data_IF_315288286935
#
_entry.id   IF_315288286935
#
_cell.length_a   1.000
_cell.length_b   1.000
_cell.length_c   1.000
_cell.angle_alpha   90.00
_cell.angle_beta   90.00
_cell.angle_gamma   90.00
#
_symmetry.space_group_name_H-M   'P 1'
#
loop_
_entity.id
_entity.type
_entity.pdbx_description
1 polymer ?
#
# COMPACT_ATOMS: atom_id res chain seq x y z
N UNK A 1 6.19 8.84 6.51
CA UNK A 1 6.84 7.57 6.28
C UNK A 1 6.26 7.06 7.63
N UNK A 2 6.55 5.85 7.02
CA UNK A 2 6.67 4.63 7.92
C UNK A 2 7.88 4.07 8.24
N UNK A 3 8.27 3.58 9.72
CA UNK A 3 8.99 2.94 9.56
C UNK A 3 9.19 2.03 11.43
N UNK A 4 9.45 0.87 10.71
CA UNK A 4 9.52 0.06 11.80
C UNK A 4 10.72 -1.79 11.16
N UNK A 5 11.29 -2.61 12.78
CA UNK A 5 12.37 -3.00 12.35
C UNK A 5 11.23 -4.29 11.26
N UNK A 6 11.90 -5.11 11.16
CA UNK A 6 11.13 -6.51 10.39
C UNK A 6 10.71 -7.34 11.52
N UNK A 7 11.41 -8.01 12.15
CA UNK A 7 11.14 -8.36 13.72
C UNK A 7 9.80 -7.90 14.43
N UNK A 8 9.53 -6.74 14.33
CA UNK A 8 8.57 -6.08 14.52
C UNK A 8 7.31 -5.94 14.11
N UNK A 9 7.42 -6.13 12.53
CA UNK A 9 6.66 -6.40 11.70
C UNK A 9 5.96 -7.85 11.73
N UNK A 10 7.31 -8.83 11.73
CA UNK A 10 7.27 -10.56 11.67
C UNK A 10 6.24 -10.64 12.77
N UNK A 11 6.67 -9.81 14.23
CA UNK A 11 5.91 -10.61 15.62
C UNK A 11 4.42 -10.04 15.26
N UNK A 12 4.26 -8.63 14.80
CA UNK A 12 2.61 -7.94 14.46
C UNK A 12 1.68 -8.79 13.69
N UNK A 13 2.66 -9.13 12.83
CA UNK A 13 1.99 -9.86 11.85
C UNK A 13 1.43 -11.54 11.94
N UNK A 14 2.14 -11.64 12.47
CA UNK A 14 1.57 -13.41 13.41
C UNK A 14 0.60 -13.01 14.63
N UNK A 15 0.39 -11.68 15.13
CA UNK A 15 -0.59 -11.35 16.32
C UNK A 15 -2.10 -11.26 15.04
N UNK A 16 -1.71 -10.10 13.77
CA UNK A 16 -3.02 -9.94 13.72
C UNK A 16 -3.40 -10.24 12.33
N UNK A 17 -2.51 -11.12 11.83
CA UNK A 17 -2.67 -11.42 10.26
C UNK A 17 -2.21 -13.77 10.53
N UNK A 18 -2.13 -14.11 11.02
CA UNK A 18 -1.56 -15.53 11.03
C UNK A 18 -2.13 -16.69 9.58
N UNK A 19 -2.62 -16.32 9.44
CA UNK A 19 -3.14 -16.88 7.80
C UNK A 19 -2.14 -16.17 6.78
N UNK A 20 -1.47 -15.25 6.60
CA UNK A 20 -0.95 -14.37 5.83
C UNK A 20 0.64 -14.81 6.46
N UNK A 21 1.09 -14.93 7.63
CA UNK A 21 2.08 -15.42 7.67
C UNK A 21 2.24 -16.25 7.48
N UNK A 22 1.32 -17.42 7.38
CA UNK A 22 1.68 -19.04 6.87
C UNK A 22 1.66 -18.79 5.38
N UNK A 23 1.14 -18.25 4.46
CA UNK A 23 1.67 -17.65 3.22
C UNK A 23 3.02 -17.25 2.99
N UNK A 24 3.60 -16.49 4.09
CA UNK A 24 5.24 -15.56 4.05
C UNK A 24 6.05 -17.16 4.13
N UNK A 25 5.94 -18.00 5.07
CA UNK A 25 6.52 -19.51 5.26
C UNK A 25 6.54 -19.85 4.57
N UNK A 26 5.23 -20.64 3.79
CA UNK A 26 5.51 -20.81 1.99
C UNK A 26 6.75 -20.28 1.25
N UNK A 27 6.47 -18.75 1.01
CA UNK A 27 7.11 -18.04 -0.12
C UNK A 27 8.93 -18.95 0.57
N UNK A 28 9.28 -18.71 1.92
CA UNK A 28 10.14 -18.71 1.99
C UNK A 28 11.02 -20.04 2.05
N UNK A 29 10.18 -21.57 2.37
CA UNK A 29 10.81 -22.67 1.80
C UNK A 29 10.74 -22.31 -0.16
N UNK A 30 10.51 -21.41 -0.66
CA UNK A 30 10.39 -21.42 -2.26
C UNK A 30 11.53 -20.38 -2.69
N UNK A 31 11.98 -19.70 -1.56
CA UNK A 31 12.97 -18.78 -2.00
C UNK A 31 14.11 -19.26 -2.54
N UNK A 32 14.48 -18.64 -3.52
CA UNK A 32 15.88 -18.89 -4.39
C UNK A 32 15.55 -20.26 -5.02
N UNK A 33 14.38 -20.57 -5.33
CA UNK A 33 13.96 -21.79 -6.37
C UNK A 33 13.55 -21.46 -7.36
N UNK A 34 13.82 -22.52 -8.09
CA UNK A 34 13.26 -21.91 -9.58
C UNK A 34 11.77 -21.79 -10.10
N UNK A 35 11.77 -22.16 -9.04
CA UNK A 35 9.65 -22.36 -8.65
C UNK A 35 9.09 -21.25 -7.64
N UNK A 36 9.92 -20.24 -7.27
CA UNK A 36 9.93 -19.20 -6.40
C UNK A 36 8.71 -18.43 -7.35
N UNK A 37 8.72 -17.81 -8.65
CA UNK A 37 8.04 -16.85 -9.02
C UNK A 37 6.58 -17.39 -9.34
N UNK A 38 6.41 -18.91 -9.50
CA UNK A 38 5.05 -19.16 -9.70
C UNK A 38 4.46 -19.24 -8.20
N UNK A 39 5.30 -20.03 -7.26
CA UNK A 39 4.69 -20.29 -6.38
C UNK A 39 4.24 -18.66 -5.26
N UNK A 40 4.93 -17.39 -5.98
CA UNK A 40 4.45 -16.46 -5.47
C UNK A 40 3.51 -15.77 -5.81
N UNK A 41 2.98 -15.83 -6.92
CA UNK A 41 2.00 -15.81 -7.87
C UNK A 41 0.74 -16.57 -7.23
N UNK A 42 0.88 -18.10 -7.23
CA UNK A 42 -0.57 -18.53 -6.51
C UNK A 42 -0.26 -17.89 -5.32
N UNK A 43 0.63 -17.69 -4.18
CA UNK A 43 0.05 -17.07 -2.66
C UNK A 43 -0.40 -16.06 -3.49
N UNK A 44 -0.17 -15.23 -4.09
CA UNK A 44 -0.66 -13.59 -4.23
C UNK A 44 -2.07 -13.90 -4.84
N UNK A 45 -2.00 -15.07 -5.38
CA UNK A 45 -3.73 -15.16 -5.59
C UNK A 45 -4.99 -15.96 -4.47
N UNK A 46 -4.18 -16.26 -3.59
CA UNK A 46 -4.88 -16.63 -2.68
C UNK A 46 -5.04 -15.94 -1.38
N UNK A 47 -3.95 -14.97 -1.41
CA UNK A 47 -4.29 -13.94 -0.02
C UNK A 47 -5.14 -12.71 0.34
N UNK A 48 -5.50 -13.27 1.71
CA UNK A 48 -6.43 -12.31 2.11
C UNK A 48 -6.10 -10.67 1.96
N UNK A 49 -7.41 -10.12 2.10
CA UNK A 49 -7.05 -8.49 1.71
C UNK A 49 -7.01 -7.94 2.91
N UNK A 50 -5.83 -6.97 3.45
CA UNK A 50 -6.30 -6.73 4.87
C UNK A 50 -5.88 -4.99 4.25
N UNK A 51 -5.89 -3.95 4.91
CA UNK A 51 -5.80 -2.55 5.31
C UNK A 51 -4.74 -2.56 6.36
N UNK A 52 -3.65 -1.75 6.33
CA UNK A 52 -2.85 -2.37 7.20
C UNK A 52 -2.82 -1.28 8.07
N UNK A 53 -3.54 -0.19 7.88
CA UNK A 53 -3.75 1.03 9.36
C UNK A 53 -4.62 0.04 10.01
N UNK A 54 -5.44 -0.25 9.74
CA UNK A 54 -7.18 -0.44 10.32
C UNK A 54 -6.36 -2.16 10.51
N UNK A 55 -6.10 -2.98 10.27
CA UNK A 55 -5.83 -3.90 10.69
C UNK A 55 -4.83 -4.65 11.46
N UNK A 56 -3.36 -3.40 11.48
CA UNK A 56 -2.19 -3.52 12.19
C UNK A 56 -2.42 -2.37 13.00
N UNK A 57 -2.06 -1.50 12.43
CA UNK A 57 -1.66 -0.29 13.42
C UNK A 57 -2.76 0.05 14.36
N UNK A 58 -3.71 -0.08 14.09
CA UNK A 58 -5.35 0.62 15.21
C UNK A 58 -5.38 0.02 16.16
N UNK A 59 -5.00 -1.70 16.14
CA UNK A 59 -5.44 -3.24 17.05
C UNK A 59 -4.03 -2.68 17.99
N UNK A 60 -3.32 -2.11 18.08
CA UNK A 60 -1.70 -1.94 18.60
C UNK A 60 -1.16 -0.91 19.00
N UNK A 61 -2.05 0.46 19.41
CA UNK A 61 -1.90 1.73 19.13
C UNK A 61 -0.47 1.73 20.39
N UNK A 62 -0.27 0.78 21.23
CA UNK A 62 0.92 1.19 22.25
C UNK A 62 2.47 0.60 21.81
N UNK A 63 1.93 -0.39 20.41
CA UNK A 63 3.26 -0.12 19.77
C UNK A 63 3.50 0.96 18.91
N UNK A 64 2.82 1.79 18.39
CA UNK A 64 2.99 2.73 17.66
C UNK A 64 3.38 3.69 17.93
N UNK A 65 4.52 4.60 17.56
CA UNK A 65 4.76 5.66 17.74
C UNK A 65 4.59 6.92 16.56
N UNK A 66 4.08 8.48 16.72
CA UNK A 66 4.02 9.45 15.77
C UNK A 66 5.35 10.35 15.86
N UNK A 67 5.82 10.57 14.44
CA UNK A 67 7.24 11.31 14.71
C UNK A 67 6.65 12.47 13.62
N UNK A 68 6.45 14.29 13.94
CA UNK A 68 6.27 15.04 13.56
C UNK A 68 7.05 15.30 11.69
N UNK A 69 6.70 15.31 10.75
CA UNK A 69 7.43 15.44 9.69
C UNK A 69 8.23 17.40 9.68
N UNK A 70 8.81 17.58 10.03
CA UNK A 70 8.90 19.54 9.89
C UNK A 70 9.89 19.33 8.13
N UNK A 71 9.53 20.39 7.54
CA UNK A 71 10.17 20.86 6.19
C UNK A 71 10.53 20.28 5.20
N UNK A 72 9.36 19.41 5.18
CA UNK A 72 8.32 18.36 4.27
C UNK A 72 7.57 18.85 3.73
N UNK A 73 7.04 18.74 2.63
CA UNK A 73 5.89 18.94 1.68
C UNK A 73 5.53 17.68 1.66
N UNK A 74 4.21 16.70 2.09
CA UNK A 74 4.08 15.85 1.61
C UNK A 74 2.16 15.66 1.13
N UNK A 75 2.30 14.90 0.12
CA UNK A 75 0.77 15.07 -0.10
C UNK A 75 0.44 13.31 -0.90
N UNK A 76 -0.53 12.55 -0.67
CA UNK A 76 -0.82 11.27 -0.75
C UNK A 76 -1.36 11.46 -2.59
N UNK A 77 -1.63 12.27 -3.23
CA UNK A 77 -2.12 12.58 -4.60
C UNK A 77 -3.06 11.71 -4.88
N UNK A 78 -4.40 11.81 -4.02
CA UNK A 78 -5.43 10.61 -4.06
C UNK A 78 -6.44 11.42 -4.77
N UNK A 79 -6.40 12.46 -5.36
CA UNK A 79 -7.05 13.37 -5.62
C UNK A 79 -6.37 14.11 -6.99
N UNK A 80 -7.05 14.47 -8.07
CA UNK A 80 -6.45 15.34 -9.18
C UNK A 80 -5.99 16.88 -8.77
N UNK A 81 -7.25 17.63 -7.87
CA UNK A 81 -6.89 18.58 -7.20
C UNK A 81 -5.62 18.98 -6.25
N UNK A 82 -5.24 17.88 -5.19
CA UNK A 82 -4.57 17.56 -4.85
C UNK A 82 -2.71 17.49 -5.41
N UNK A 83 -3.09 17.18 -6.48
CA UNK A 83 -1.64 17.24 -7.62
C UNK A 83 -1.09 18.76 -7.57
N UNK A 84 -2.32 19.15 -8.43
CA UNK A 84 -2.17 20.65 -8.88
C UNK A 84 -1.89 21.27 -7.86
N UNK A 85 -2.33 21.34 -6.52
CA UNK A 85 -1.83 21.90 -5.25
C UNK A 85 -0.21 21.46 -4.84
N UNK A 86 -0.15 20.22 -5.13
CA UNK A 86 1.58 20.24 -4.37
C UNK A 86 2.26 20.40 -5.59
N UNK A 87 1.59 20.59 -6.93
CA UNK A 87 2.87 21.61 -8.12
C UNK A 87 2.71 22.63 -7.22
N UNK A 88 1.97 23.82 -7.78
CA UNK A 88 2.08 24.87 -7.11
C UNK A 88 2.47 25.11 -6.22
N UNK A 89 2.38 24.43 -4.62
CA UNK A 89 3.60 24.77 -3.56
C UNK A 89 4.83 24.40 -3.64
N UNK A 90 5.48 24.07 -4.83
CA UNK A 90 6.95 23.99 -5.02
C UNK A 90 6.96 24.86 -6.09
N UNK A 91 6.70 26.13 -6.23
CA UNK A 91 6.55 27.15 -7.09
C UNK A 91 6.56 26.64 -8.70
N UNK A 92 5.80 25.69 -9.28
CA UNK A 92 5.74 25.29 -10.32
C UNK A 92 3.97 25.69 -10.88
N UNK A 93 3.38 25.59 -11.88
CA UNK A 93 2.47 25.76 -12.71
C UNK A 93 2.39 24.19 -13.37
N UNK A 94 0.72 23.26 -13.27
CA UNK A 94 0.88 22.39 -13.51
C UNK A 94 0.50 22.16 -15.34
N UNK A 95 1.18 21.11 -16.24
CA UNK A 95 1.44 21.44 -17.30
C UNK A 95 0.50 20.79 -17.76
N UNK A 96 -0.92 19.89 -16.83
CA UNK A 96 -2.20 19.39 -17.89
C UNK A 96 -3.09 20.85 -17.89
N UNK A 97 -4.04 20.81 -18.40
CA UNK A 97 -5.65 21.26 -18.59
C UNK A 97 -6.10 21.20 -16.99
N UNK A 98 -6.57 22.19 -16.53
CA UNK A 98 -6.94 22.62 -15.44
C UNK A 98 -8.67 22.22 -15.41
N UNK A 99 -9.37 22.40 -16.49
CA UNK A 99 -10.85 21.62 -16.35
C UNK A 99 -10.42 20.22 -16.47
N UNK A 100 -9.88 19.40 -16.88
CA UNK A 100 -10.27 17.91 -15.75
C UNK A 100 -10.00 17.57 -14.60
N UNK A 101 -10.30 18.38 -13.82
CA UNK A 101 -10.40 19.03 -12.26
C UNK A 101 -11.78 19.02 -11.82
N UNK A 102 -12.28 20.02 -13.32
CA UNK A 102 -13.62 20.12 -12.95
C UNK A 102 -14.84 19.13 -13.01
N UNK A 103 -14.28 17.56 -13.24
CA UNK A 103 -15.17 16.33 -13.62
C UNK A 103 -15.43 15.89 -12.18
N UNK A 104 -16.35 15.01 -11.78
CA UNK A 104 -16.16 13.92 -10.76
C UNK A 104 -15.33 13.38 -10.32
N UNK A 105 -14.42 13.33 -9.18
CA UNK A 105 -13.87 12.36 -9.01
C UNK A 105 -14.34 11.19 -8.71
N UNK A 106 -14.03 10.15 -9.35
CA UNK A 106 -14.30 9.01 -9.50
C UNK A 106 -13.07 7.53 -9.57
N UNK A 107 -12.61 7.26 -8.34
CA UNK A 107 -11.34 6.35 -7.97
C UNK A 107 -11.84 5.25 -8.69
N UNK A 108 -11.20 4.42 -9.43
CA UNK A 108 -11.13 2.93 -10.03
C UNK A 108 -10.95 2.28 -8.60
N UNK A 109 -12.28 1.11 -7.97
CA UNK A 109 -12.61 0.34 -7.18
C UNK A 109 -10.97 -0.71 -7.04
N UNK A 110 -10.70 -0.30 -5.54
CA UNK A 110 -9.40 -1.24 -5.13
C UNK A 110 -9.88 -3.01 -5.71
N UNK A 111 -8.94 -3.59 -6.93
CA UNK A 111 -9.33 -4.63 -6.97
C UNK A 111 -9.79 -5.48 -5.70
N UNK A 112 -10.54 -6.63 -5.80
CA UNK A 112 -10.61 -7.48 -4.70
C UNK A 112 -9.38 -8.65 -4.80
N UNK A 113 -9.36 -8.79 -6.00
CA UNK A 113 -8.34 -9.77 -6.45
C UNK A 113 -7.17 -9.42 -7.40
N UNK A 114 -6.38 -10.37 -7.71
CA UNK A 114 -4.86 -10.05 -8.25
C UNK A 114 -5.32 -10.53 -9.94
N UNK A 115 -6.81 -11.27 -9.61
CA UNK A 115 -7.17 -11.24 -11.13
C UNK A 115 -7.53 -10.14 -11.91
N UNK A 116 -8.37 -9.49 -10.83
CA UNK A 116 -9.18 -7.83 -11.50
C UNK A 116 -7.64 -6.83 -12.22
N UNK A 117 -6.39 -7.13 -11.68
CA UNK A 117 -5.37 -6.68 -12.25
C UNK A 117 -4.80 -6.68 -13.81
N UNK A 118 -4.66 -7.71 -13.76
CA UNK A 118 -4.65 -8.14 -14.88
C UNK A 118 -5.34 -8.57 -16.09
N UNK A 119 -6.68 -7.50 -16.22
CA UNK A 119 -7.46 -6.96 -17.46
C UNK A 119 -6.78 -6.20 -17.95
N UNK A 120 -6.43 -6.34 -19.61
CA UNK A 120 -6.32 -4.95 -20.47
C UNK A 120 -7.20 -4.33 -20.67
N UNK A 121 -7.74 -2.85 -20.23
CA UNK A 121 -8.10 -1.96 -20.64
C UNK A 121 -8.17 -2.02 -21.42
#
# INVERSE_FOLDING_TARGET
MLTATLDALWKAGWTCFPDLMTLFERLCVAWGTRDEAAILEDLYREMPQYNFSSHLLQPAPERVAVMELTDVLWSDWGRPERIAESIRRIGKVPTFPLDCLERPFAPNPIPQKAEEILIPA
#
